data_IF_487440567515
#
_entry.id   IF_487440567515
#
_cell.length_a   1.000
_cell.length_b   1.000
_cell.length_c   1.000
_cell.angle_alpha   90.00
_cell.angle_beta   90.00
_cell.angle_gamma   90.00
#
_symmetry.space_group_name_H-M   'P 1'
#
loop_
_entity.id
_entity.type
_entity.pdbx_description
1 polymer ?
#
# COMPACT_ATOMS: atom_id res chain seq x y z
N UNK A 1 18.85 5.65 -5.99
CA UNK A 1 19.80 4.53 -5.66
C UNK A 1 20.00 3.60 -4.96
N UNK A 2 18.83 3.84 -3.46
CA UNK A 2 18.30 3.13 -2.29
C UNK A 2 17.31 2.46 -3.18
N UNK A 3 16.39 2.60 -4.20
CA UNK A 3 15.73 1.98 -4.51
C UNK A 3 16.36 0.38 -5.73
N UNK A 4 17.26 0.85 -6.20
CA UNK A 4 17.99 0.70 -7.18
C UNK A 4 19.15 -0.96 -6.05
N UNK A 5 19.52 -0.74 -5.32
CA UNK A 5 20.12 -1.42 -4.66
C UNK A 5 19.66 -2.78 -3.89
N UNK A 6 18.40 -2.37 -2.95
CA UNK A 6 17.11 -2.76 -2.74
C UNK A 6 16.19 -3.77 -3.04
N UNK A 7 16.24 -3.33 -4.75
CA UNK A 7 15.47 -4.43 -5.78
C UNK A 7 16.33 -5.72 -5.91
N UNK A 8 17.84 -4.92 -5.72
CA UNK A 8 18.82 -6.02 -6.45
C UNK A 8 19.14 -7.12 -5.20
N UNK A 9 18.38 -7.01 -4.24
CA UNK A 9 19.40 -7.55 -2.77
C UNK A 9 20.05 -7.09 -1.95
N UNK A 10 21.23 -5.99 -2.39
CA UNK A 10 22.08 -5.62 -1.98
C UNK A 10 21.56 -4.42 -0.68
N UNK A 11 21.21 -4.82 -0.06
CA UNK A 11 20.81 -4.67 1.01
C UNK A 11 21.81 -3.53 2.28
N UNK A 12 23.10 -4.55 2.65
CA UNK A 12 23.45 -3.68 3.15
C UNK A 12 24.78 -2.62 2.50
N UNK A 13 24.60 -2.67 0.92
CA UNK A 13 25.08 -1.46 0.52
C UNK A 13 23.82 -0.12 0.41
N UNK A 14 22.75 -0.43 0.32
CA UNK A 14 21.28 0.38 0.69
C UNK A 14 21.66 0.85 1.76
N UNK A 15 21.87 0.24 2.77
CA UNK A 15 22.07 0.87 4.33
C UNK A 15 23.34 1.21 4.86
N UNK A 16 24.47 1.24 3.56
CA UNK A 16 25.45 1.93 3.87
C UNK A 16 25.26 3.41 3.46
N UNK A 17 24.54 3.51 2.13
CA UNK A 17 24.09 4.14 1.38
C UNK A 17 23.00 5.39 2.39
N UNK A 18 22.46 4.69 3.00
CA UNK A 18 21.05 5.76 3.60
C UNK A 18 21.99 6.36 4.98
N UNK A 19 22.73 5.63 5.53
CA UNK A 19 23.68 5.66 6.94
C UNK A 19 24.93 6.92 6.45
N UNK A 20 25.44 6.93 5.30
CA UNK A 20 26.21 8.20 4.89
C UNK A 20 25.83 9.16 4.56
N UNK A 21 24.55 9.30 4.19
CA UNK A 21 23.87 10.83 3.75
C UNK A 21 24.05 11.65 4.75
N UNK A 22 24.59 13.18 4.08
CA UNK A 22 24.80 14.63 5.07
C UNK A 22 23.51 15.09 5.31
N UNK A 23 22.26 14.13 5.70
CA UNK A 23 20.96 14.79 6.31
C UNK A 23 20.25 13.69 6.30
N UNK A 24 19.11 13.76 7.67
CA UNK A 24 17.89 12.64 7.87
C UNK A 24 17.28 12.28 6.62
N UNK A 25 17.46 10.77 6.52
CA UNK A 25 16.72 10.28 5.16
C UNK A 25 14.99 10.50 5.48
N UNK A 26 14.88 11.08 4.33
CA UNK A 26 12.95 11.70 4.33
C UNK A 26 12.09 9.96 3.89
N UNK A 27 10.96 10.35 4.15
CA UNK A 27 9.94 8.80 3.96
C UNK A 27 10.27 8.07 2.43
N UNK A 28 10.66 8.83 1.43
CA UNK A 28 10.78 8.23 0.67
C UNK A 28 12.64 6.65 0.22
N UNK A 29 13.00 7.23 1.12
CA UNK A 29 14.40 6.46 1.27
C UNK A 29 13.72 4.79 1.86
N UNK A 30 12.95 5.38 3.03
CA UNK A 30 12.79 4.06 4.07
C UNK A 30 11.34 3.72 2.96
N UNK A 31 10.54 4.01 2.09
CA UNK A 31 9.35 3.37 1.58
C UNK A 31 10.31 2.50 0.11
N UNK A 32 11.57 3.05 -0.51
CA UNK A 32 12.07 2.74 -1.64
C UNK A 32 12.91 1.42 -1.02
N UNK A 33 13.24 1.45 0.39
CA UNK A 33 14.04 0.11 1.04
C UNK A 33 13.07 -1.38 1.16
N UNK A 34 12.00 -0.80 1.75
CA UNK A 34 10.66 -1.46 2.27
C UNK A 34 10.25 -2.13 0.95
N UNK A 35 10.25 -1.61 0.13
CA UNK A 35 9.39 -2.17 -1.40
C UNK A 35 10.67 -3.04 -1.57
N UNK A 36 12.05 -3.15 -1.71
CA UNK A 36 12.82 -4.00 -1.98
C UNK A 36 12.84 -4.98 -0.88
N UNK A 37 12.58 -4.64 0.11
CA UNK A 37 12.39 -5.76 1.34
C UNK A 37 11.00 -6.95 1.13
N UNK A 38 10.29 -6.14 0.59
CA UNK A 38 8.96 -7.10 -0.22
C UNK A 38 9.06 -8.17 -1.19
N UNK A 39 10.13 -7.60 -2.46
CA UNK A 39 10.65 -8.79 -3.07
C UNK A 39 11.66 -9.94 -2.50
N UNK A 40 12.87 -9.65 -2.14
CA UNK A 40 13.16 -10.19 -1.04
C UNK A 40 12.42 -11.19 0.14
N UNK A 41 11.54 -10.96 0.33
CA UNK A 41 11.22 -11.38 1.75
C UNK A 41 12.11 -11.11 2.70
N UNK A 42 12.81 -9.78 2.97
CA UNK A 42 13.63 -9.76 3.74
C UNK A 42 12.51 -8.57 5.18
N UNK A 43 12.45 -9.46 5.93
CA UNK A 43 11.50 -9.05 6.93
C UNK A 43 11.50 -8.33 8.31
N UNK A 44 12.91 -8.78 8.90
CA UNK A 44 13.40 -7.58 9.66
C UNK A 44 13.70 -6.01 9.45
N UNK A 45 14.10 -6.40 8.20
CA UNK A 45 14.52 -4.65 7.23
C UNK A 45 13.35 -4.34 7.43
N UNK A 46 12.34 -4.98 6.34
CA UNK A 46 11.36 -4.22 6.02
C UNK A 46 10.24 -3.87 7.24
N UNK A 47 10.13 -4.77 8.67
CA UNK A 47 9.90 -3.97 9.67
C UNK A 47 10.34 -2.88 10.53
N UNK A 48 11.87 -2.47 10.09
CA UNK A 48 12.80 -1.46 10.58
C UNK A 48 12.06 -0.37 9.60
N UNK A 49 12.59 -0.38 8.27
CA UNK A 49 12.03 0.45 7.25
C UNK A 49 10.77 0.88 7.25
N UNK A 50 9.91 0.40 7.91
CA UNK A 50 8.05 0.27 7.74
C UNK A 50 8.39 1.42 9.11
N UNK A 51 8.89 1.03 10.08
CA UNK A 51 8.75 1.73 11.51
C UNK A 51 9.81 3.08 11.82
N UNK A 52 10.54 2.92 10.78
CA UNK A 52 11.29 4.96 10.11
C UNK A 52 10.13 5.80 9.90
N UNK A 53 9.10 4.95 8.29
CA UNK A 53 8.16 5.75 7.84
C UNK A 53 6.99 6.33 8.61
N UNK A 54 6.68 5.14 9.30
CA UNK A 54 5.85 5.92 10.76
C UNK A 54 6.01 6.49 11.65
N UNK A 55 7.29 6.57 12.04
CA UNK A 55 8.11 7.96 13.09
C UNK A 55 7.82 9.32 12.41
N UNK A 56 7.80 8.97 10.78
CA UNK A 56 8.10 10.18 9.85
C UNK A 56 6.39 10.82 9.36
N UNK A 57 5.92 10.09 9.23
CA UNK A 57 4.23 10.12 8.88
C UNK A 57 3.35 8.98 9.49
N UNK A 58 2.97 9.18 10.50
CA UNK A 58 2.18 8.41 11.30
C UNK A 58 0.80 7.78 10.97
N UNK A 59 0.65 8.34 9.74
CA UNK A 59 -0.81 8.15 8.92
C UNK A 59 -0.66 8.01 7.73
N UNK A 60 0.30 7.23 7.35
CA UNK A 60 0.90 6.57 6.20
C UNK A 60 0.25 5.04 6.06
N UNK A 61 -1.12 4.67 5.37
CA UNK A 61 -1.73 3.61 4.82
C UNK A 61 -0.78 3.00 4.40
N UNK A 62 -0.32 3.21 3.53
CA UNK A 62 0.31 2.51 2.64
C UNK A 62 1.15 1.07 3.22
N UNK A 63 2.36 1.84 4.08
CA UNK A 63 3.44 1.39 5.48
C UNK A 63 2.61 0.30 6.25
N UNK A 64 1.84 0.97 6.69
CA UNK A 64 0.98 -0.31 7.70
C UNK A 64 0.07 -1.49 6.79
N UNK A 65 -0.61 -0.92 5.38
CA UNK A 65 -1.11 -2.34 4.77
C UNK A 65 0.53 -3.33 4.35
N UNK A 66 1.24 -2.47 4.41
CA UNK A 66 2.81 -3.47 3.71
C UNK A 66 3.04 -4.40 4.68
N UNK A 67 3.23 -3.71 6.22
CA UNK A 67 3.66 -4.34 7.54
C UNK A 67 2.39 -5.47 7.63
N UNK A 68 1.16 -5.19 7.60
CA UNK A 68 -0.06 -6.28 8.09
C UNK A 68 0.14 -7.46 6.71
N UNK A 69 0.63 -7.24 5.79
CA UNK A 69 0.65 -7.93 4.94
C UNK A 69 1.94 -8.95 4.83
N UNK A 70 3.16 -8.32 5.20
CA UNK A 70 4.35 -9.20 5.33
C UNK A 70 4.63 -10.12 6.53
N UNK A 71 3.81 -9.62 8.03
CA UNK A 71 3.38 -10.40 8.87
C UNK A 71 2.50 -11.28 8.83
N UNK A 72 1.13 -11.64 7.97
CA UNK A 72 0.44 -12.33 7.30
C UNK A 72 1.02 -13.21 6.59
N UNK A 73 2.12 -13.14 6.25
CA UNK A 73 3.07 -14.07 4.96
C UNK A 73 3.75 -14.96 5.65
N UNK A 74 4.41 -14.38 7.03
CA UNK A 74 5.07 -15.01 7.47
C UNK A 74 4.37 -15.96 8.88
N UNK A 75 2.59 -15.44 8.67
CA UNK A 75 1.98 -16.81 10.01
C UNK A 75 1.83 -15.81 10.83
N UNK A 76 2.41 -14.82 11.33
CA UNK A 76 2.61 -13.99 12.42
C UNK A 76 1.55 -13.09 13.11
N UNK A 77 0.22 -14.05 13.14
CA UNK A 77 -1.03 -13.43 13.22
C UNK A 77 -1.52 -12.83 14.47
N UNK A 78 -0.55 -12.73 15.31
CA UNK A 78 -0.47 -11.59 16.63
C UNK A 78 -0.19 -10.15 15.94
N UNK A 79 0.75 -10.14 15.35
CA UNK A 79 1.43 -9.15 14.80
C UNK A 79 0.02 -8.36 13.66
N UNK A 80 -0.88 -9.26 12.71
CA UNK A 80 -1.07 -8.25 11.80
C UNK A 80 -2.79 -7.76 12.90
N UNK A 81 -2.77 -8.54 13.92
CA UNK A 81 -4.25 -7.94 14.68
C UNK A 81 -3.81 -6.62 15.56
N UNK A 82 -2.19 -6.40 15.99
CA UNK A 82 -2.01 -5.24 16.45
C UNK A 82 -2.05 -3.95 15.58
N UNK A 83 -1.66 -4.40 14.44
CA UNK A 83 -1.63 -3.37 12.90
C UNK A 83 -3.01 -3.17 12.56
N UNK A 84 -3.82 -4.17 12.38
CA UNK A 84 -5.10 -3.66 12.16
C UNK A 84 -5.70 -2.86 13.34
N UNK A 85 -5.90 -3.21 14.68
CA UNK A 85 -6.11 -2.26 15.56
C UNK A 85 -5.16 -0.90 15.90
N UNK A 86 -4.37 -0.45 15.34
CA UNK A 86 -3.78 0.88 15.48
C UNK A 86 -4.70 1.08 13.95
N UNK A 87 -4.28 0.61 12.88
CA UNK A 87 -5.33 1.47 11.61
C UNK A 87 -6.15 1.71 12.00
N UNK A 88 -7.79 0.79 13.09
CA UNK A 88 -8.58 1.52 13.27
C UNK A 88 -9.05 2.40 13.85
N UNK A 89 -7.99 2.25 15.29
CA UNK A 89 -8.27 3.56 16.52
C UNK A 89 -7.76 4.07 15.52
N UNK A 90 -6.75 4.52 14.62
CA UNK A 90 -6.33 6.10 13.95
C UNK A 90 -6.98 6.42 12.54
N UNK A 91 -8.19 5.65 12.22
CA UNK A 91 -9.27 5.74 11.36
C UNK A 91 -8.68 5.42 9.55
N UNK A 92 -7.47 5.15 9.86
CA UNK A 92 -7.21 4.88 8.49
C UNK A 92 -7.94 3.76 7.83
N UNK A 93 -8.16 3.88 6.50
CA UNK A 93 -8.77 3.11 5.65
C UNK A 93 -7.95 2.62 4.30
N UNK A 94 -7.44 1.54 3.76
CA UNK A 94 -7.26 1.68 2.93
C UNK A 94 -8.11 1.52 1.74
N UNK A 95 -7.62 2.32 1.03
CA UNK A 95 -8.76 2.60 -0.36
C UNK A 95 -8.46 1.52 -1.13
N UNK A 96 -9.98 0.74 -1.46
CA UNK A 96 -10.22 -0.27 -2.01
C UNK A 96 -9.39 -0.32 -3.54
N UNK A 97 -8.95 -1.55 -3.93
CA UNK A 97 -8.23 -1.70 -5.69
C UNK A 97 -9.66 -1.47 -6.25
N UNK A 98 -9.47 -0.87 -7.43
CA UNK A 98 -10.47 -1.12 -8.32
C UNK A 98 -10.40 -0.80 -9.50
N UNK A 99 -10.27 -2.44 -10.24
CA UNK A 99 -9.89 -2.19 -11.81
C UNK A 99 -11.78 -2.28 -12.56
N UNK A 100 -11.90 -1.89 -14.31
CA UNK A 100 -12.82 -2.62 -14.71
C UNK A 100 -12.36 -2.70 -16.42
N UNK A 101 -13.16 -3.95 -17.06
CA UNK A 101 -13.15 -3.96 -18.46
C UNK A 101 -14.72 -3.55 -18.68
N UNK A 102 -14.14 -3.41 -19.86
CA UNK A 102 -15.12 -3.25 -20.94
C UNK A 102 -15.32 -4.33 -22.13
N UNK A 103 -16.70 -4.57 -22.05
CA UNK A 103 -17.30 -6.11 -22.93
C UNK A 103 -18.53 -5.35 -23.93
N UNK A 104 -18.79 -5.46 -25.25
CA UNK A 104 -19.79 -4.83 -25.79
C UNK A 104 -20.65 -3.74 -25.34
N UNK A 105 -19.90 -2.66 -24.63
CA UNK A 105 -19.91 -1.55 -24.50
C UNK A 105 -21.29 -1.46 -22.85
N UNK A 106 -20.57 -2.74 -22.37
CA UNK A 106 -20.80 -2.70 -20.85
C UNK A 106 -19.40 -2.63 -20.16
N UNK A 107 -19.84 -1.97 -19.24
CA UNK A 107 -18.14 -1.81 -18.14
C UNK A 107 -18.55 -2.96 -16.75
N UNK A 108 -17.78 -3.63 -16.57
CA UNK A 108 -17.40 -4.72 -15.54
C UNK A 108 -16.75 -3.70 -14.58
N UNK A 109 -16.64 -3.42 -12.96
CA UNK A 109 -15.72 -2.83 -12.30
C UNK A 109 -15.92 -3.84 -11.35
N UNK A 110 -14.51 -4.07 -10.65
CA UNK A 110 -14.16 -4.90 -9.87
C UNK A 110 -13.66 -4.24 -8.69
N UNK A 111 -14.05 -4.73 -7.58
CA UNK A 111 -13.47 -3.39 -6.46
C UNK A 111 -13.22 -4.49 -5.36
N UNK A 112 -11.79 -4.31 -4.74
CA UNK A 112 -11.53 -5.46 -3.91
C UNK A 112 -12.29 -5.64 -2.67
N UNK A 113 -12.68 -6.56 -1.90
CA UNK A 113 -13.62 -7.18 -1.42
C UNK A 113 -15.73 -6.66 -1.16
N UNK A 114 -15.63 -6.22 -2.80
CA UNK A 114 -17.17 -5.80 -2.96
C UNK A 114 -17.64 -7.12 -4.47
N UNK A 115 -18.55 -7.60 -4.38
CA UNK A 115 -19.13 -8.06 -5.51
C UNK A 115 -18.94 -7.49 -7.18
N UNK A 116 -18.91 -7.73 -7.97
CA UNK A 116 -18.89 -7.23 -9.19
C UNK A 116 -19.82 -6.38 -9.38
N UNK A 117 -19.76 -5.10 -10.12
CA UNK A 117 -20.65 -4.52 -10.31
C UNK A 117 -20.94 -3.97 -11.98
N UNK A 118 -22.00 -4.74 -12.64
CA UNK A 118 -22.41 -4.07 -14.39
C UNK A 118 -23.26 -3.18 -14.25
N UNK A 119 -22.68 -2.39 -15.05
CA UNK A 119 -23.34 -1.11 -15.66
C UNK A 119 -22.98 -1.16 -16.82
N UNK A 120 -24.54 -0.61 -17.77
CA UNK A 120 -24.23 -0.41 -19.54
C UNK A 120 -23.91 1.58 -18.97
N UNK A 121 -23.11 1.19 -20.29
CA UNK A 121 -23.09 2.55 -20.83
C UNK A 121 -23.83 3.66 -21.63
N UNK A 122 -24.11 4.64 -20.93
CA UNK A 122 -24.99 5.58 -20.93
C UNK A 122 -23.86 6.72 -22.76
N UNK A 123 -24.38 6.47 -23.77
CA UNK A 123 -23.84 6.92 -25.10
C UNK A 123 -22.80 8.21 -24.90
N UNK A 124 -23.04 9.48 -23.97
CA UNK A 124 -22.61 10.57 -23.47
C UNK A 124 -21.55 10.83 -22.82
N UNK A 125 -21.21 9.00 -22.01
CA UNK A 125 -20.11 8.89 -20.98
C UNK A 125 -18.70 8.76 -21.85
N UNK A 126 -19.07 8.25 -22.64
CA UNK A 126 -17.72 7.48 -23.39
C UNK A 126 -16.09 7.87 -23.76
N UNK A 127 -15.88 9.14 -23.05
CA UNK A 127 -14.51 9.92 -22.83
C UNK A 127 -14.53 10.55 -21.34
N UNK A 128 -15.69 10.11 -20.27
CA UNK A 128 -14.90 10.57 -18.95
C UNK A 128 -14.98 9.52 -18.37
N UNK A 129 -13.65 10.10 -17.55
CA UNK A 129 -13.40 9.23 -16.28
C UNK A 129 -14.38 8.42 -15.73
N UNK A 130 -14.92 7.59 -15.30
CA UNK A 130 -16.38 7.09 -14.61
C UNK A 130 -15.51 7.92 -13.06
N UNK A 131 -16.40 8.74 -12.83
CA UNK A 131 -16.75 9.54 -11.41
C UNK A 131 -17.42 8.95 -10.78
N UNK A 132 -16.70 7.79 -9.97
CA UNK A 132 -17.56 7.50 -9.12
C UNK A 132 -16.94 8.17 -7.95
N UNK A 133 -17.75 8.93 -7.16
CA UNK A 133 -17.93 9.12 -5.97
C UNK A 133 -18.38 7.75 -5.65
N UNK A 134 -17.47 6.94 -4.65
CA UNK A 134 -17.77 6.12 -3.59
C UNK A 134 -18.93 6.34 -2.83
N UNK A 135 -20.01 5.32 -2.50
CA UNK A 135 -21.46 5.60 -1.57
C UNK A 135 -20.03 5.39 -0.19
N UNK A 136 -20.26 6.94 0.03
CA UNK A 136 -19.92 7.06 1.37
C UNK A 136 -21.09 6.78 1.79
N UNK A 137 -21.60 5.73 2.29
CA UNK A 137 -22.86 4.98 3.66
C UNK A 137 -22.98 6.71 4.80
N UNK A 138 -22.88 7.20 4.80
CA UNK A 138 -23.61 8.26 5.83
C UNK A 138 -24.17 7.17 6.88
N UNK A 139 -23.92 6.88 7.90
CA UNK A 139 -24.63 5.87 8.79
C UNK A 139 -24.92 7.10 9.76
N UNK A 140 -26.34 6.41 9.46
CA UNK A 140 -27.37 6.55 11.10
C UNK A 140 -27.23 6.18 12.26
#
# INVERSE_FOLDING_TARGET
MVDLLSRSGCFGEAEEFISNLPFEPGIGFWKALLGGCQIHSNMELGEFAARKILALDPEDVSSYVMLSNAHSAAGRWQRVATIRREMKEKGLKRVPGCSWIEIRNRVHVFVTGIRTITKRLEPALRWGRPTFKAPVKQVE
#
